data_IF_955206213638
#
_entry.id   IF_955206213638
#
_cell.length_a   1.000
_cell.length_b   1.000
_cell.length_c   1.000
_cell.angle_alpha   90.00
_cell.angle_beta   90.00
_cell.angle_gamma   90.00
#
_symmetry.space_group_name_H-M   'P 1'
#
loop_
_entity.id
_entity.type
_entity.pdbx_description
1 polymer ?
#
# COMPACT_ATOMS: atom_id res chain seq x y z
N UNK A 1 -5.42 7.12 -13.06
CA UNK A 1 -3.86 6.80 -13.95
C UNK A 1 -3.11 7.00 -12.62
N UNK A 2 -2.47 7.83 -12.75
CA UNK A 2 -0.88 8.29 -11.85
C UNK A 2 -0.88 7.83 -10.80
N UNK A 3 -1.99 7.18 -9.66
CA UNK A 3 -2.27 6.49 -8.46
C UNK A 3 -1.81 5.18 -8.54
N UNK A 4 -1.89 4.42 -10.19
CA UNK A 4 -1.15 3.75 -11.07
C UNK A 4 -0.22 3.41 -11.25
N UNK A 5 0.29 4.28 -11.85
CA UNK A 5 1.74 4.50 -12.61
C UNK A 5 2.84 4.74 -11.76
N UNK A 6 2.70 6.19 -10.59
CA UNK A 6 3.41 6.33 -10.12
C UNK A 6 3.67 5.44 -8.89
N UNK A 7 3.54 4.47 -8.27
CA UNK A 7 3.80 3.96 -7.20
C UNK A 7 4.17 2.40 -7.92
N UNK A 8 3.89 2.27 -9.42
CA UNK A 8 5.29 1.65 -10.01
C UNK A 8 6.14 1.68 -10.30
N UNK A 9 6.55 3.12 -10.80
CA UNK A 9 7.48 3.41 -11.05
C UNK A 9 8.68 3.92 -9.86
N UNK A 10 7.66 4.21 -8.45
CA UNK A 10 8.87 4.45 -7.52
C UNK A 10 9.19 3.17 -7.09
N UNK A 11 8.23 2.11 -7.18
CA UNK A 11 9.03 0.81 -6.78
C UNK A 11 10.32 0.39 -7.87
N UNK A 12 10.03 0.60 -8.92
CA UNK A 12 11.02 -0.07 -10.00
C UNK A 12 12.24 1.10 -9.74
N UNK A 13 12.52 2.42 -9.18
CA UNK A 13 13.32 2.96 -8.41
C UNK A 13 14.06 3.03 -7.46
N UNK A 14 13.12 1.90 -6.16
CA UNK A 14 13.77 2.16 -5.04
C UNK A 14 14.45 0.48 -5.32
N UNK A 15 14.02 -0.61 -5.99
CA UNK A 15 15.18 -1.82 -6.75
C UNK A 15 15.80 -1.20 -7.55
N UNK A 16 16.58 -0.20 -8.09
CA UNK A 16 17.19 0.13 -9.07
C UNK A 16 18.63 0.63 -7.53
N UNK A 17 18.16 1.96 -6.71
CA UNK A 17 18.67 2.22 -6.00
C UNK A 17 19.44 1.11 -5.00
N UNK A 18 18.77 0.30 -4.42
CA UNK A 18 19.27 -1.03 -3.90
C UNK A 18 20.26 -1.69 -4.72
N UNK A 19 20.16 -1.69 -5.89
CA UNK A 19 20.86 -2.70 -6.65
C UNK A 19 22.32 -1.77 -6.90
N UNK A 20 22.27 -0.37 -7.28
CA UNK A 20 23.54 0.50 -7.15
C UNK A 20 24.51 -0.12 -5.68
N UNK A 21 23.65 0.40 -4.69
CA UNK A 21 24.48 -0.10 -3.62
C UNK A 21 24.98 -1.58 -3.86
N UNK A 22 24.51 -2.15 -3.90
CA UNK A 22 25.43 -3.60 -3.78
C UNK A 22 26.34 -4.14 -5.39
N UNK A 23 26.19 -3.18 -5.90
CA UNK A 23 26.98 -3.34 -7.57
C UNK A 23 28.67 -2.92 -7.16
N UNK A 24 28.56 -1.91 -5.76
CA UNK A 24 30.16 -1.70 -5.54
C UNK A 24 30.99 -3.23 -4.86
N UNK A 25 30.37 -4.13 -4.95
CA UNK A 25 30.94 -5.41 -4.26
C UNK A 25 30.53 -6.69 -5.15
N UNK A 26 29.99 -6.67 -6.61
CA UNK A 26 29.89 -7.72 -6.77
C UNK A 26 29.98 -7.61 -8.68
N UNK A 27 31.04 -6.88 -9.12
CA UNK A 27 31.59 -6.67 -10.59
C UNK A 27 31.75 -8.01 -11.05
N UNK A 28 31.93 -9.73 -10.51
CA UNK A 28 32.29 -10.70 -11.10
C UNK A 28 31.81 -12.20 -11.21
N UNK A 29 30.01 -11.99 -10.94
CA UNK A 29 29.50 -12.89 -10.71
C UNK A 29 28.33 -13.26 -11.88
N UNK A 30 27.54 -14.27 -12.38
CA UNK A 30 26.94 -14.37 -13.63
C UNK A 30 25.24 -13.95 -12.63
N UNK A 31 25.24 -13.58 -11.53
CA UNK A 31 23.87 -13.14 -10.61
C UNK A 31 23.51 -11.64 -11.37
N UNK A 32 24.33 -11.05 -11.95
CA UNK A 32 23.78 -9.87 -12.96
C UNK A 32 22.77 -9.95 -13.65
N UNK A 33 22.36 -10.87 -13.99
CA UNK A 33 21.56 -11.24 -15.42
C UNK A 33 20.09 -11.48 -14.32
N UNK A 34 20.03 -11.56 -13.54
CA UNK A 34 19.01 -11.81 -12.45
C UNK A 34 18.41 -10.95 -11.65
N UNK A 35 19.46 -10.22 -11.82
CA UNK A 35 19.20 -9.04 -10.34
C UNK A 35 18.50 -7.74 -11.83
N UNK A 36 19.19 -7.42 -13.33
CA UNK A 36 18.98 -6.31 -14.19
C UNK A 36 17.17 -6.89 -14.04
N UNK A 37 16.68 -7.75 -13.92
CA UNK A 37 15.06 -7.78 -14.40
C UNK A 37 14.19 -7.20 -13.38
N UNK A 38 14.70 -7.59 -11.93
CA UNK A 38 13.90 -7.38 -10.57
C UNK A 38 13.26 -6.25 -10.34
N UNK A 39 14.14 -4.93 -11.10
CA UNK A 39 13.30 -3.57 -10.85
C UNK A 39 11.67 -3.60 -11.76
N UNK A 40 12.05 -4.09 -12.58
CA UNK A 40 11.05 -4.53 -13.41
C UNK A 40 9.59 -4.84 -12.91
N UNK A 41 10.07 -5.55 -12.22
CA UNK A 41 9.05 -6.33 -11.12
C UNK A 41 7.44 -4.77 -10.20
N UNK A 42 8.57 -3.99 -9.92
CA UNK A 42 7.18 -2.86 -9.50
C UNK A 42 6.45 -2.44 -10.34
N UNK A 43 6.61 -2.73 -11.96
CA UNK A 43 5.68 -2.25 -12.59
C UNK A 43 4.27 -3.02 -12.43
N UNK A 44 3.58 -4.45 -11.96
CA UNK A 44 3.33 -5.33 -11.35
C UNK A 44 1.81 -4.54 -10.72
N UNK A 45 2.62 -3.62 -9.54
CA UNK A 45 1.71 -2.62 -9.20
C UNK A 45 0.85 -1.51 -10.06
N UNK A 46 1.38 -1.31 -10.89
CA UNK A 46 0.96 -0.51 -12.19
C UNK A 46 -0.27 -1.65 -13.00
N UNK A 47 0.35 -2.73 -13.29
CA UNK A 47 -0.85 -3.60 -13.77
C UNK A 47 -2.02 -4.08 -13.14
N UNK A 48 -1.71 -4.31 -11.81
CA UNK A 48 -2.53 -4.84 -10.62
C UNK A 48 -3.56 -3.18 -10.69
N UNK A 49 -2.96 -2.54 -10.79
CA UNK A 49 -4.11 -0.94 -10.49
C UNK A 49 -4.32 -0.76 -11.99
N UNK A 50 -4.14 -1.08 -13.26
CA UNK A 50 -5.33 -1.06 -14.67
C UNK A 50 -6.12 -2.12 -14.53
N UNK A 51 -6.25 -3.48 -14.10
CA UNK A 51 -6.93 -4.18 -13.85
C UNK A 51 -8.05 -3.78 -13.07
N UNK A 52 -7.29 -3.86 -12.01
CA UNK A 52 -8.28 -3.20 -10.95
C UNK A 52 -9.68 -1.61 -11.48
N UNK A 53 -8.85 -1.07 -11.87
CA UNK A 53 -9.92 0.21 -12.63
C UNK A 53 -10.68 -0.30 -13.61
N UNK A 54 -10.23 -1.18 -14.27
CA UNK A 54 -11.17 -1.78 -15.58
C UNK A 54 -12.44 -2.70 -14.89
N UNK A 55 -12.11 -3.74 -13.85
CA UNK A 55 -12.75 -4.33 -13.15
C UNK A 55 -13.39 -3.41 -11.97
N UNK A 56 -13.92 -2.12 -11.32
CA UNK A 56 -14.42 -1.19 -11.37
C UNK A 56 -15.29 -0.49 -11.91
N UNK A 57 -15.03 -0.55 -13.47
CA UNK A 57 -15.86 0.39 -14.01
C UNK A 57 -17.12 -0.62 -14.88
N UNK A 58 -16.42 -1.93 -14.79
CA UNK A 58 -18.03 -3.08 -14.82
C UNK A 58 -18.98 -3.33 -14.16
N UNK A 59 -17.94 -3.35 -12.56
CA UNK A 59 -18.98 -3.77 -11.34
C UNK A 59 -20.10 -3.20 -10.91
N UNK A 60 -20.99 -3.29 -10.80
CA UNK A 60 -22.14 -2.34 -10.48
C UNK A 60 -22.55 -2.29 -8.81
N UNK A 61 -21.84 -3.52 -8.33
CA UNK A 61 -22.05 -3.89 -6.77
C UNK A 61 -21.49 -2.10 -5.87
N UNK A 62 -20.20 -1.47 -6.55
CA UNK A 62 -19.56 -0.58 -5.64
C UNK A 62 -20.47 0.56 -6.01
N UNK A 63 -21.66 0.73 -5.48
CA UNK A 63 -22.41 1.68 -4.94
C UNK A 63 -22.12 2.34 -3.69
N UNK A 64 -22.08 1.36 -2.51
CA UNK A 64 -22.40 1.63 -1.32
C UNK A 64 -21.38 1.37 -0.52
N UNK A 65 -20.22 0.52 -1.22
CA UNK A 65 -18.90 -0.31 -0.28
C UNK A 65 -18.23 0.02 -1.69
N UNK A 66 -16.27 -0.34 -1.29
CA UNK A 66 -15.71 -0.43 -2.07
C UNK A 66 -15.36 -1.46 -2.24
N UNK A 67 -14.91 -2.21 -2.75
CA UNK A 67 -14.30 -4.02 -2.90
C UNK A 67 -12.94 -3.59 -2.90
N UNK A 68 -11.88 -4.09 -3.01
CA UNK A 68 -10.73 -3.97 -2.55
C UNK A 68 -9.77 -2.92 -2.41
N UNK A 69 -8.39 -3.02 -2.53
CA UNK A 69 -8.25 -1.67 -1.60
C UNK A 69 -8.13 -0.39 -2.45
N UNK A 70 -8.12 0.45 -2.40
CA UNK A 70 -8.51 1.93 -3.47
C UNK A 70 -7.49 2.27 -3.84
N UNK A 71 -6.52 2.29 -4.88
CA UNK A 71 -5.45 2.81 -5.94
C UNK A 71 -4.94 3.99 -4.70
N UNK A 72 -5.31 4.72 -4.65
CA UNK A 72 -4.62 5.92 -4.22
C UNK A 72 -4.18 5.48 -2.34
N UNK A 73 -4.63 4.82 -1.84
CA UNK A 73 -4.44 4.40 -0.14
C UNK A 73 -2.92 3.62 -0.85
N UNK A 74 -3.24 2.42 -1.52
CA UNK A 74 -1.93 1.77 -1.97
C UNK A 74 -0.86 2.66 -2.49
N UNK A 75 -1.22 3.64 -3.45
CA UNK A 75 -0.15 4.39 -3.42
C UNK A 75 0.65 5.33 -2.83
N UNK A 76 -0.30 5.92 -1.73
CA UNK A 76 0.32 6.31 -0.31
C UNK A 76 1.15 5.23 0.40
N UNK A 77 0.80 3.93 0.69
CA UNK A 77 2.07 2.96 0.78
C UNK A 77 3.35 2.96 0.52
N UNK A 78 3.13 3.05 -0.69
CA UNK A 78 4.35 2.62 -1.60
C UNK A 78 5.06 4.32 -1.26
N UNK A 79 4.83 5.39 -1.58
CA UNK A 79 5.21 6.70 -1.57
C UNK A 79 6.01 6.70 -0.37
N UNK A 80 4.63 6.17 0.89
CA UNK A 80 5.49 6.64 2.00
C UNK A 80 6.99 5.65 2.73
N UNK A 81 7.44 4.94 1.73
CA UNK A 81 8.69 3.67 1.76
C UNK A 81 9.98 4.92 1.54
N UNK A 82 10.05 5.65 0.56
CA UNK A 82 11.02 6.02 0.21
C UNK A 82 11.17 7.45 1.05
N UNK A 83 10.07 8.00 2.04
CA UNK A 83 10.06 9.25 3.08
C UNK A 83 10.49 8.71 4.14
N UNK A 84 10.13 7.37 4.76
CA UNK A 84 10.38 6.97 5.56
C UNK A 84 12.34 7.18 5.62
N UNK A 85 12.66 6.31 4.70
CA UNK A 85 14.03 5.96 3.88
C UNK A 85 14.89 6.94 4.23
N UNK A 86 13.93 8.11 3.62
CA UNK A 86 14.82 9.86 3.73
C UNK A 86 14.70 10.67 5.06
N UNK A 87 13.74 9.83 5.76
CA UNK A 87 13.85 10.77 7.59
C UNK A 87 14.83 10.26 8.13
N UNK A 88 15.44 8.97 8.05
CA UNK A 88 16.04 8.88 8.99
C UNK A 88 16.00 8.85 10.59
N UNK A 89 14.59 9.14 10.99
CA UNK A 89 14.58 8.77 12.08
C UNK A 89 14.15 7.28 12.65
N UNK A 90 14.06 6.61 12.04
CA UNK A 90 13.84 5.09 12.49
C UNK A 90 15.28 4.40 11.58
N UNK A 91 16.98 3.84 11.83
CA UNK A 91 18.12 3.45 11.49
C UNK A 91 17.23 1.74 10.92
N UNK A 92 17.48 1.01 11.87
CA UNK A 92 16.38 -0.03 12.25
C UNK A 92 15.54 -0.45 11.03
N UNK A 93 14.44 0.43 10.74
CA UNK A 93 13.25 0.23 9.71
C UNK A 93 14.05 0.51 8.00
N UNK A 94 14.72 1.52 8.43
CA UNK A 94 15.48 2.08 7.11
C UNK A 94 15.99 0.84 6.64
N UNK A 95 17.20 0.41 7.33
CA UNK A 95 18.11 -1.12 6.69
C UNK A 95 16.81 -2.45 6.16
N UNK A 96 15.61 -2.45 7.14
CA UNK A 96 15.22 -3.21 6.67
C UNK A 96 14.44 -3.28 5.40
N UNK A 97 13.70 -1.68 5.24
CA UNK A 97 12.84 -1.38 3.40
C UNK A 97 13.94 -1.06 2.89
N UNK A 98 15.33 -1.54 3.05
CA UNK A 98 16.72 -1.86 1.90
C UNK A 98 16.80 -3.30 1.24
N UNK A 99 15.54 -4.30 2.01
CA UNK A 99 15.66 -5.36 1.78
C UNK A 99 15.04 -5.76 0.68
N UNK A 100 15.74 -6.20 -0.66
CA UNK A 100 14.98 -6.40 -1.65
C UNK A 100 13.85 -7.53 -1.89
N UNK A 101 14.14 -8.33 -1.05
CA UNK A 101 12.66 -9.91 -0.90
C UNK A 101 11.49 -9.15 0.14
N UNK A 102 12.13 -8.02 0.88
CA UNK A 102 10.49 -7.16 1.50
C UNK A 102 10.33 -6.48 0.15
N UNK A 103 10.75 -5.83 -0.58
CA UNK A 103 10.23 -4.92 -1.33
C UNK A 103 9.45 -5.85 -2.42
N UNK A 104 10.05 -7.21 -2.64
CA UNK A 104 9.12 -7.92 -3.64
C UNK A 104 7.71 -8.18 -3.02
N UNK A 105 8.11 -8.77 -1.70
CA UNK A 105 6.54 -9.08 -0.67
C UNK A 105 5.59 -7.83 -0.46
N UNK A 106 5.84 -7.06 -0.53
CA UNK A 106 5.11 -5.38 -0.80
C UNK A 106 4.82 -5.29 -1.75
N UNK A 107 5.62 -5.69 -3.07
CA UNK A 107 5.03 -5.87 -4.20
C UNK A 107 3.57 -6.65 -4.47
N UNK A 108 3.85 -7.79 -4.53
CA UNK A 108 2.57 -8.80 -4.67
C UNK A 108 1.76 -8.90 -3.74
N UNK A 109 1.76 -8.43 -2.22
CA UNK A 109 0.74 -8.24 -1.60
C UNK A 109 -0.20 -7.01 -1.85
N UNK A 110 0.74 -5.49 -2.41
CA UNK A 110 -0.14 -4.46 -2.83
C UNK A 110 -0.73 -5.10 -4.24
N UNK A 111 0.16 -5.74 -4.67
CA UNK A 111 -0.62 -6.03 -6.40
C UNK A 111 -2.12 -7.39 -6.11
N UNK A 112 -2.24 -8.03 -4.75
CA UNK A 112 -2.72 -9.09 -4.68
C UNK A 112 -4.02 -7.69 -3.84
N UNK A 113 -3.94 -7.30 -3.05
CA UNK A 113 -4.86 -6.46 -2.16
C UNK A 113 -5.88 -5.42 -3.02
N UNK A 114 -4.92 -4.90 -3.96
CA UNK A 114 -5.58 -3.81 -4.70
C UNK A 114 -7.13 -4.75 -5.85
N UNK A 115 -7.02 -5.98 -6.09
CA UNK A 115 -7.85 -7.08 -6.65
C UNK A 115 -8.58 -7.94 -6.21
N UNK A 116 -8.48 -8.14 -4.80
CA UNK A 116 -8.63 -8.99 -3.71
C UNK A 116 -10.49 -8.33 -3.42
N UNK A 117 -11.17 -9.70 -3.31
CA UNK A 117 -12.54 -9.22 -3.46
C UNK A 117 -13.09 -9.07 -1.75
N UNK A 118 -11.95 -7.91 -1.00
CA UNK A 118 -12.33 -7.50 0.18
C UNK A 118 -13.48 -6.25 0.62
N UNK A 119 -14.45 -6.38 0.94
CA UNK A 119 -15.48 -5.34 1.20
C UNK A 119 -14.61 -4.58 2.35
N UNK A 120 -14.17 -2.94 2.09
CA UNK A 120 -14.21 -1.95 2.43
C UNK A 120 -15.13 -1.19 3.36
N UNK A 121 -15.02 -0.62 4.52
CA UNK A 121 -16.02 0.05 4.98
C UNK A 121 -16.03 1.86 3.93
N UNK A 122 -16.99 2.30 3.71
CA UNK A 122 -17.17 3.74 3.17
C UNK A 122 -16.41 4.69 3.85
N UNK A 123 -15.47 5.56 3.60
CA UNK A 123 -15.16 7.08 5.20
C UNK A 123 -16.48 7.88 4.50
N UNK A 124 -16.80 7.65 3.22
CA UNK A 124 -17.99 8.74 3.05
C UNK A 124 -19.25 8.70 3.45
N UNK A 125 -19.14 9.83 4.35
CA UNK A 125 -20.29 10.37 5.22
C UNK A 125 -21.40 10.94 4.45
N UNK A 126 -22.62 9.99 4.46
CA UNK A 126 -23.85 10.42 3.62
C UNK A 126 -24.41 11.32 4.68
N UNK A 127 -24.96 10.94 6.23
CA UNK A 127 -25.47 11.74 7.13
C UNK A 127 -24.52 11.71 7.89
N UNK A 128 -24.87 13.03 8.94
CA UNK A 128 -24.21 13.32 10.10
C UNK A 128 -24.84 12.48 11.41
N UNK A 129 -24.97 11.38 11.58
CA UNK A 129 -25.43 10.59 12.68
C UNK A 129 -24.76 10.03 13.48
N UNK A 130 -24.37 10.60 14.65
CA UNK A 130 -23.21 10.05 15.70
C UNK A 130 -23.42 8.88 15.72
N UNK A 131 -24.05 7.78 16.01
CA UNK A 131 -24.49 6.63 16.52
C UNK A 131 -23.90 5.45 15.61
N UNK A 132 -23.90 6.32 14.43
CA UNK A 132 -24.03 5.13 12.93
C UNK A 132 -22.23 5.18 12.19
N UNK A 133 -21.83 6.33 12.63
CA UNK A 133 -20.37 6.41 12.21
C UNK A 133 -19.04 6.76 13.27
N UNK A 134 -19.41 5.84 14.53
CA UNK A 134 -18.50 6.25 15.50
C UNK A 134 -17.49 5.59 15.42
N UNK A 135 -17.11 4.26 14.78
CA UNK A 135 -16.21 3.34 14.50
C UNK A 135 -15.02 4.64 13.06
N UNK A 136 -15.90 5.05 12.15
CA UNK A 136 -15.08 5.86 11.26
C UNK A 136 -14.33 7.29 12.16
N UNK A 137 -15.25 7.71 12.96
CA UNK A 137 -14.65 8.90 13.45
C UNK A 137 -13.59 8.53 14.43
N UNK A 138 -13.84 7.40 15.11
CA UNK A 138 -12.51 6.99 16.05
C UNK A 138 -11.71 6.99 15.11
N UNK A 139 -11.51 6.06 14.26
CA UNK A 139 -10.39 5.73 13.18
C UNK A 139 -9.80 7.10 12.77
N UNK A 140 -10.84 7.72 12.28
CA UNK A 140 -9.96 9.13 11.90
C UNK A 140 -8.73 9.66 13.06
N UNK A 141 -9.43 10.17 13.92
CA UNK A 141 -9.07 10.81 14.90
C UNK A 141 -7.63 9.79 15.68
N UNK A 142 -7.95 8.69 15.76
CA UNK A 142 -6.84 7.78 15.85
C UNK A 142 -5.45 8.02 14.32
N UNK A 143 -6.70 7.76 13.40
CA UNK A 143 -5.28 8.16 12.38
C UNK A 143 -4.25 9.43 12.28
N UNK A 144 -4.90 10.28 12.93
CA UNK A 144 -4.42 11.64 12.79
C UNK A 144 -3.91 11.43 14.08
N UNK A 145 -3.64 11.35 14.44
CA UNK A 145 -2.67 10.85 16.31
C UNK A 145 -1.72 10.15 16.12
N UNK A 146 -1.87 9.35 15.58
CA UNK A 146 -1.02 8.38 15.08
C UNK A 146 -0.28 9.02 14.08
N UNK A 147 -0.22 9.96 12.74
CA UNK A 147 0.33 10.36 12.18
C UNK A 147 1.49 11.97 12.84
N UNK A 148 0.54 12.31 13.94
CA UNK A 148 1.32 13.12 14.70
C UNK A 148 2.22 12.58 15.33
N UNK A 149 2.52 11.38 15.93
CA UNK A 149 3.22 10.69 16.69
C UNK A 149 4.43 9.79 15.78
N UNK A 150 4.11 9.31 14.93
CA UNK A 150 5.19 8.45 14.10
C UNK A 150 5.45 9.24 12.70
N UNK A 151 5.10 10.00 12.14
CA UNK A 151 5.25 10.68 10.92
C UNK A 151 4.81 10.08 9.68
N UNK A 152 5.91 10.03 8.94
CA UNK A 152 5.65 8.85 8.04
C UNK A 152 5.22 7.32 7.85
N UNK A 153 5.71 6.70 9.29
CA UNK A 153 5.54 5.10 9.26
C UNK A 153 4.12 5.23 9.95
N UNK A 154 3.29 5.96 9.98
CA UNK A 154 2.11 6.15 10.59
C UNK A 154 0.97 5.66 9.06
N UNK A 155 1.75 6.20 7.96
CA UNK A 155 0.75 6.09 6.69
C UNK A 155 1.03 4.54 6.80
N UNK A 156 1.69 3.60 6.30
CA UNK A 156 1.34 2.32 5.87
C UNK A 156 0.31 1.44 7.57
N UNK A 157 1.17 1.83 8.98
CA UNK A 157 0.65 1.60 9.74
C UNK A 157 -1.25 1.76 9.63
N UNK A 158 -1.87 3.39 9.46
CA UNK A 158 -2.99 3.28 9.19
C UNK A 158 -3.74 2.40 8.25
N UNK A 159 -3.51 2.45 6.91
CA UNK A 159 -4.06 1.45 5.82
C UNK A 159 -4.27 0.33 6.15
N UNK A 160 -3.10 -0.57 6.93
CA UNK A 160 -3.13 -1.45 7.05
C UNK A 160 -4.06 -1.71 8.36
N UNK A 161 -3.93 -0.85 9.29
CA UNK A 161 -4.93 -0.92 10.66
C UNK A 161 -6.60 -0.62 9.71
N UNK A 162 -7.01 0.22 9.08
CA UNK A 162 -8.09 0.49 7.91
C UNK A 162 -8.50 -1.11 7.39
N UNK A 163 -7.95 -1.90 6.78
CA UNK A 163 -8.03 -2.73 6.49
C UNK A 163 -8.59 -4.29 6.91
N UNK A 164 -7.78 -3.97 8.26
CA UNK A 164 -8.01 -4.89 9.82
C UNK A 164 -9.57 -4.97 10.19
N UNK A 165 -9.62 -3.16 10.48
CA UNK A 165 -10.94 -2.64 11.31
C UNK A 165 -11.79 -3.23 10.26
N UNK A 166 -11.72 -3.03 9.09
CA UNK A 166 -13.02 -3.25 7.79
C UNK A 166 -13.22 -4.44 7.96
N UNK A 167 -12.34 -5.45 7.44
CA UNK A 167 -12.66 -6.91 7.51
C UNK A 167 -13.21 -7.40 9.07
N UNK A 168 -12.77 -6.43 10.03
CA UNK A 168 -13.69 -7.36 11.13
C UNK A 168 -14.96 -6.97 11.03
N UNK A 169 -15.49 -5.57 11.08
CA UNK A 169 -16.78 -5.09 10.95
C UNK A 169 -17.51 -5.81 10.28
N UNK A 170 -17.24 -5.69 9.03
CA UNK A 170 -18.11 -6.81 7.97
C UNK A 170 -17.96 -8.06 8.49
N UNK A 171 -17.47 -8.98 9.01
CA UNK A 171 -17.60 -10.13 9.83
C UNK A 171 -18.70 -10.36 10.88
N UNK A 172 -18.58 -9.17 11.68
CA UNK A 172 -19.24 -8.74 12.66
C UNK A 172 -20.65 -8.61 12.46
N UNK A 173 -21.22 -7.93 11.35
CA UNK A 173 -22.70 -7.17 10.60
C UNK A 173 -23.09 -8.55 10.20
N UNK A 174 -21.94 -9.32 9.66
CA UNK A 174 -22.41 -10.70 8.46
C UNK A 174 -23.07 -11.32 9.52
N UNK A 175 -22.84 -11.69 11.07
CA UNK A 175 -23.09 -13.01 12.08
C UNK A 175 -24.45 -11.67 13.04
N UNK A 176 -24.74 -10.77 12.69
CA UNK A 176 -25.74 -10.33 13.67
C UNK A 176 -26.99 -10.12 12.19
#
# INVERSE_FOLDING_TARGET
VTCGVVPGLMMFVLFQNIQEDSTSVYYLTEEYFYMGFVPYLGFFITLASCYRLAKFNIDTRQTDSFIGLPTPANALVIMSIPMIQYSNDYEGLTTVLYNPYLLLFITAISSYILNAEIPLFSLKIKEFTWAKYKMQILFLIGSLFSFSLLGFVAIPLIIISYVLVSVISNKMMAKA
#
